data_IF_645849182452
#
_entry.id   IF_645849182452
#
_cell.length_a   1.000
_cell.length_b   1.000
_cell.length_c   1.000
_cell.angle_alpha   90.00
_cell.angle_beta   90.00
_cell.angle_gamma   90.00
#
_symmetry.space_group_name_H-M   'P 1'
#
loop_
_entity.id
_entity.type
_entity.pdbx_description
1 polymer ?
#
# COMPACT_ATOMS: atom_id res chain seq x y z
N UNK A 1 1.43 -12.05 -9.50
CA UNK A 1 1.07 -10.91 -8.47
C UNK A 1 1.97 -10.80 -7.44
N UNK A 2 1.89 -9.25 -7.21
CA UNK A 2 3.39 -9.00 -6.62
C UNK A 2 2.73 -9.29 -4.97
N UNK A 3 3.13 -9.93 -4.54
CA UNK A 3 3.56 -10.18 -2.95
C UNK A 3 3.81 -8.70 -1.94
N UNK A 4 5.40 -8.12 -2.80
CA UNK A 4 4.85 -6.95 -1.67
C UNK A 4 4.42 -5.58 -1.96
N UNK A 5 3.29 -5.99 -3.37
CA UNK A 5 2.37 -4.99 -3.23
C UNK A 5 1.39 -5.46 -1.75
N UNK A 6 0.72 -6.42 -2.25
CA UNK A 6 -0.07 -7.15 -1.24
C UNK A 6 0.51 -6.20 0.53
N UNK A 7 1.72 -6.90 1.00
CA UNK A 7 2.83 -6.47 2.37
C UNK A 7 2.41 -5.07 2.19
N UNK A 8 2.93 -4.39 1.31
CA UNK A 8 2.10 -3.21 1.46
C UNK A 8 1.41 -2.19 1.72
N UNK A 9 0.38 -2.69 1.13
CA UNK A 9 -1.38 -2.40 1.32
C UNK A 9 -1.84 -2.92 2.78
N UNK A 10 -1.09 -4.16 3.30
CA UNK A 10 -1.77 -4.96 4.71
C UNK A 10 -1.43 -3.80 5.76
N UNK A 11 0.20 -2.98 5.24
CA UNK A 11 0.77 -2.14 6.32
C UNK A 11 -0.44 -0.89 6.44
N UNK A 12 -1.01 -0.43 5.22
CA UNK A 12 -1.51 0.84 5.10
C UNK A 12 -2.45 0.60 5.93
N UNK A 13 -3.43 -0.74 5.57
CA UNK A 13 -4.84 -1.22 6.26
C UNK A 13 -4.19 -1.29 7.85
N UNK A 14 -3.45 -2.08 8.59
CA UNK A 14 -3.03 -2.05 9.55
C UNK A 14 -3.10 -0.51 10.33
N UNK A 15 -2.43 0.68 9.62
CA UNK A 15 -1.82 1.73 10.02
C UNK A 15 -2.77 2.89 9.84
N UNK A 16 -4.20 2.18 9.19
CA UNK A 16 -5.49 2.96 9.26
C UNK A 16 -5.23 4.03 8.28
N UNK A 17 -4.10 4.31 7.06
CA UNK A 17 -3.57 5.02 5.71
C UNK A 17 -2.23 4.80 5.61
N UNK A 18 -1.99 5.93 4.31
CA UNK A 18 -0.59 5.64 3.76
C UNK A 18 0.14 6.49 4.82
N UNK A 19 -0.03 7.35 5.40
CA UNK A 19 0.72 8.65 6.08
C UNK A 19 1.03 7.79 7.53
N UNK A 20 0.44 7.41 8.04
CA UNK A 20 0.85 6.51 9.44
C UNK A 20 1.84 5.37 9.37
N UNK A 21 1.14 4.84 8.06
CA UNK A 21 1.91 3.57 7.26
C UNK A 21 3.67 3.72 6.87
N UNK A 22 3.65 4.80 6.33
CA UNK A 22 5.03 5.28 6.08
C UNK A 22 5.94 6.33 7.17
N UNK A 23 5.33 6.18 7.71
CA UNK A 23 5.78 6.57 9.38
C UNK A 23 6.43 5.22 9.62
N UNK A 24 5.44 4.50 10.20
CA UNK A 24 5.68 3.20 10.80
C UNK A 24 6.98 2.23 9.88
N UNK A 25 6.73 2.01 9.03
CA UNK A 25 7.50 1.15 7.82
C UNK A 25 9.04 2.32 7.62
N UNK A 26 9.14 3.71 8.22
CA UNK A 26 9.90 4.72 7.33
C UNK A 26 9.97 4.76 6.01
N UNK A 27 9.44 4.64 4.67
CA UNK A 27 9.55 3.99 3.71
C UNK A 27 8.56 5.46 3.51
N UNK A 28 8.96 6.34 1.83
CA UNK A 28 8.55 7.29 1.25
C UNK A 28 6.48 6.95 0.94
N UNK A 29 6.11 7.84 1.21
CA UNK A 29 4.34 7.73 1.03
C UNK A 29 4.19 7.17 0.07
N UNK A 30 4.52 7.66 -1.10
CA UNK A 30 4.75 7.82 -2.45
C UNK A 30 5.12 6.46 -3.36
N UNK A 31 5.89 5.63 -2.56
CA UNK A 31 6.39 4.54 -2.48
C UNK A 31 5.38 3.36 -2.17
N UNK A 32 4.49 3.71 -1.39
CA UNK A 32 3.58 2.85 -0.83
C UNK A 32 2.32 3.21 -1.28
N UNK A 33 2.10 4.26 -1.71
CA UNK A 33 0.88 4.82 -2.69
C UNK A 33 0.78 4.40 -3.91
N UNK A 34 1.74 4.15 -4.88
CA UNK A 34 2.17 3.97 -6.15
C UNK A 34 1.86 1.98 -5.78
N UNK A 35 2.62 1.68 -5.00
CA UNK A 35 2.71 -0.13 -5.43
C UNK A 35 1.07 -0.08 -4.86
N UNK A 36 0.16 0.02 -4.04
CA UNK A 36 -1.12 -0.34 -3.53
C UNK A 36 -2.09 -0.08 -4.77
N UNK A 37 -2.02 1.13 -5.46
CA UNK A 37 -2.39 1.92 -6.37
C UNK A 37 -2.12 0.81 -7.89
N UNK A 38 -0.93 0.10 -8.22
CA UNK A 38 -0.11 -0.76 -8.66
C UNK A 38 -1.10 -2.11 -8.54
N UNK A 39 -0.97 -2.71 -7.54
CA UNK A 39 -2.37 -3.52 -6.95
C UNK A 39 -3.84 -3.65 -7.35
N UNK A 40 -4.24 -2.43 -6.59
CA UNK A 40 -5.63 -2.15 -7.61
C UNK A 40 -5.66 -2.36 -8.91
N UNK A 41 -4.96 -1.68 -9.55
CA UNK A 41 -4.85 -2.15 -10.97
C UNK A 41 -4.80 -3.90 -11.80
N UNK A 42 -4.13 -4.25 -10.52
CA UNK A 42 -3.90 -5.52 -11.35
C UNK A 42 -4.89 -6.63 -10.87
N UNK A 43 -5.60 -6.20 -9.54
CA UNK A 43 -6.58 -6.62 -9.56
C UNK A 43 -8.32 -6.22 -10.18
N UNK A 44 -7.83 -5.22 -11.03
CA UNK A 44 -9.05 -4.78 -11.22
C UNK A 44 -10.34 -3.80 -10.54
N UNK A 45 -9.46 -3.71 -8.82
CA UNK A 45 -10.47 -3.74 -7.80
C UNK A 45 -9.84 -2.34 -6.81
N UNK A 46 -11.19 -1.53 -6.36
CA UNK A 46 -10.53 -0.17 -5.24
C UNK A 46 -10.47 -1.21 -4.42
N UNK A 47 -9.27 -0.45 -3.23
CA UNK A 47 -9.50 -1.09 -2.33
C UNK A 47 -9.46 0.48 -1.08
N UNK A 48 -8.87 1.46 -1.65
CA UNK A 48 -8.64 2.40 -1.21
C UNK A 48 -9.62 3.87 -2.20
#
# INVERSE_FOLDING_TARGET
MDLLALADFTLVARNSGFGKAARAARRPKATLSRRVSELEASLGLRLF
#
